data_IF_574477462340
#
_entry.id   IF_574477462340
#
_cell.length_a   1.000
_cell.length_b   1.000
_cell.length_c   1.000
_cell.angle_alpha   90.00
_cell.angle_beta   90.00
_cell.angle_gamma   90.00
#
_symmetry.space_group_name_H-M   'P 1'
#
loop_
_entity.id
_entity.type
_entity.pdbx_description
1 polymer ?
#
# COMPACT_ATOMS: atom_id res chain seq x y z
N UNK A 1 -30.20 80.21 -21.74
CA UNK A 1 -30.06 78.94 -21.87
C UNK A 1 -28.30 78.94 -22.10
N UNK A 2 -27.57 77.69 -21.28
CA UNK A 2 -26.26 77.34 -21.54
C UNK A 2 -25.54 78.05 -20.84
N UNK A 3 -25.23 77.32 -19.03
CA UNK A 3 -23.42 77.64 -18.62
C UNK A 3 -23.22 76.41 -18.24
N UNK A 4 -21.90 75.63 -19.29
CA UNK A 4 -21.72 74.70 -18.98
C UNK A 4 -20.23 74.72 -17.37
N UNK A 5 -20.72 74.49 -16.41
CA UNK A 5 -19.95 74.60 -15.18
C UNK A 5 -18.70 72.87 -15.30
N UNK A 6 -17.52 73.52 -15.71
CA UNK A 6 -16.40 72.11 -15.61
C UNK A 6 -16.07 72.15 -14.00
N UNK A 7 -16.45 70.95 -13.50
CA UNK A 7 -16.00 70.60 -12.18
C UNK A 7 -14.79 69.56 -12.53
N UNK A 8 -14.06 70.26 -11.95
CA UNK A 8 -12.73 69.14 -11.67
C UNK A 8 -12.23 69.30 -9.93
N UNK A 9 -12.52 68.21 -9.77
CA UNK A 9 -12.47 67.82 -8.13
C UNK A 9 -11.44 66.44 -8.34
N UNK A 10 -10.09 66.82 -7.88
CA UNK A 10 -9.37 65.88 -7.04
C UNK A 10 -9.13 64.36 -6.53
N UNK A 11 -8.37 64.22 -7.82
CA UNK A 11 -8.36 62.64 -7.48
C UNK A 11 -7.18 62.69 -6.41
N UNK A 12 -6.88 62.46 -5.36
CA UNK A 12 -6.09 62.08 -4.05
C UNK A 12 -6.63 62.05 -2.88
N UNK A 13 -6.07 60.45 -2.61
CA UNK A 13 -6.68 60.18 -1.53
C UNK A 13 -6.97 58.60 -1.26
N UNK A 14 -6.35 57.86 -0.97
CA UNK A 14 -7.48 56.40 -0.94
C UNK A 14 -5.84 55.54 -1.22
N UNK A 15 -4.75 55.41 -1.04
CA UNK A 15 -3.79 54.07 -1.13
C UNK A 15 -2.99 54.01 0.19
N UNK A 16 -3.60 53.81 1.20
CA UNK A 16 -2.82 53.16 2.14
C UNK A 16 -4.07 52.24 2.91
N UNK A 17 -4.96 50.90 3.08
CA UNK A 17 -5.33 50.34 2.98
C UNK A 17 -5.18 49.07 2.21
N UNK A 18 -4.66 48.76 2.38
CA UNK A 18 -4.37 47.12 1.67
C UNK A 18 -2.91 46.10 2.30
N UNK A 19 -2.74 45.96 3.41
CA UNK A 19 -2.00 44.84 3.90
C UNK A 19 -2.38 44.72 5.79
N UNK A 20 -2.94 44.41 6.12
CA UNK A 20 -3.03 43.50 6.96
C UNK A 20 -4.49 42.24 7.19
N UNK A 21 -5.08 41.38 6.49
CA UNK A 21 -5.67 39.91 6.52
C UNK A 21 -4.24 39.39 6.76
N UNK A 22 -4.00 39.11 7.81
CA UNK A 22 -3.57 37.61 8.04
C UNK A 22 -4.10 36.49 8.11
N UNK A 23 -3.99 35.64 7.56
CA UNK A 23 -4.40 34.58 7.69
C UNK A 23 -4.24 33.64 8.96
N UNK A 24 -5.05 33.72 10.04
CA UNK A 24 -5.53 32.72 11.10
C UNK A 24 -6.35 31.50 10.45
N UNK A 25 -5.86 31.00 10.17
CA UNK A 25 -6.44 29.66 9.73
C UNK A 25 -6.35 28.79 11.21
N UNK A 26 -7.37 28.27 12.01
CA UNK A 26 -7.17 27.71 13.36
C UNK A 26 -6.81 26.07 12.98
N UNK A 27 -5.83 26.04 14.20
CA UNK A 27 -5.53 24.60 13.65
C UNK A 27 -6.67 23.71 14.52
N UNK A 28 -7.16 22.79 13.78
CA UNK A 28 -8.51 22.12 14.47
C UNK A 28 -8.08 20.66 15.30
N UNK A 29 -8.35 21.21 16.47
CA UNK A 29 -7.81 20.36 17.20
C UNK A 29 -8.76 19.25 17.66
N UNK A 30 -8.49 18.38 17.35
CA UNK A 30 -9.68 16.77 17.26
C UNK A 30 -9.59 16.35 18.38
N UNK A 31 -10.52 16.37 19.51
CA UNK A 31 -10.99 15.87 20.39
C UNK A 31 -10.89 14.02 20.58
N UNK A 32 -9.95 13.41 21.26
CA UNK A 32 -10.12 12.10 21.44
C UNK A 32 -11.39 11.54 22.32
N UNK A 33 -12.79 10.87 21.36
CA UNK A 33 -13.62 10.51 22.24
C UNK A 33 -13.40 8.90 22.65
N UNK A 34 -13.72 9.46 23.94
CA UNK A 34 -13.42 7.98 25.23
C UNK A 34 -14.84 7.71 25.45
N UNK A 35 -15.04 5.94 24.74
CA UNK A 35 -16.09 5.33 26.30
C UNK A 35 -16.93 5.94 25.57
N UNK A 36 -18.01 4.64 25.58
CA UNK A 36 -19.53 4.68 25.62
C UNK A 36 -19.81 2.76 25.31
N UNK A 37 -19.64 1.98 26.47
CA UNK A 37 -20.18 0.71 26.36
C UNK A 37 -21.45 1.02 26.65
N UNK A 38 -22.68 0.45 25.99
CA UNK A 38 -24.04 -0.08 25.94
C UNK A 38 -24.61 -1.30 25.31
N UNK A 39 -24.63 -1.72 26.14
CA UNK A 39 -25.87 -3.50 25.74
C UNK A 39 -26.85 -3.07 25.98
N UNK A 40 -27.84 -3.27 25.25
CA UNK A 40 -28.98 -4.22 26.25
C UNK A 40 -29.45 -4.94 25.36
N UNK A 41 -29.62 -6.15 26.21
CA UNK A 41 -30.42 -7.07 25.85
C UNK A 41 -32.25 -6.85 25.70
N UNK A 42 -32.92 -7.67 24.23
CA UNK A 42 -34.19 -7.01 24.30
C UNK A 42 -34.68 -7.98 23.52
N UNK A 43 -34.72 -9.24 23.93
CA UNK A 43 -35.74 -10.12 23.44
C UNK A 43 -37.03 -10.07 22.66
N UNK A 44 -37.31 -10.14 21.67
CA UNK A 44 -38.91 -10.09 21.01
C UNK A 44 -39.33 -10.86 19.64
N UNK A 45 -39.52 -12.36 19.79
CA UNK A 45 -40.65 -13.05 18.79
C UNK A 45 -40.62 -12.80 16.93
N UNK A 46 -40.83 -14.33 16.54
CA UNK A 46 -40.37 -14.63 15.35
C UNK A 46 -42.03 -13.57 14.65
N UNK A 47 -41.35 -13.18 13.56
CA UNK A 47 -42.59 -12.72 12.12
C UNK A 47 -42.41 -13.30 10.76
N UNK A 48 -43.57 -14.07 10.75
CA UNK A 48 -43.75 -14.96 9.17
C UNK A 48 -43.14 -14.36 7.93
N UNK A 49 -42.46 -14.87 7.11
CA UNK A 49 -41.35 -14.35 5.89
C UNK A 49 -42.71 -14.22 4.67
N UNK A 50 -42.47 -11.97 4.73
CA UNK A 50 -42.55 -11.62 3.57
C UNK A 50 -42.10 -11.76 2.33
N UNK A 51 -42.62 -11.92 1.21
CA UNK A 51 -41.93 -12.19 -0.35
C UNK A 51 -41.04 -11.10 -0.97
N UNK A 52 -39.55 -12.07 -1.08
CA UNK A 52 -39.02 -11.41 -1.39
C UNK A 52 -39.22 -11.40 -3.34
N UNK A 53 -39.12 -9.62 -3.34
CA UNK A 53 -39.18 -9.50 -4.98
C UNK A 53 -37.89 -10.39 -5.66
N UNK A 54 -37.97 -10.52 -6.23
CA UNK A 54 -36.70 -10.92 -7.11
C UNK A 54 -36.27 -10.04 -7.95
N UNK A 55 -35.41 -8.89 -7.12
CA UNK A 55 -34.16 -8.13 -7.74
C UNK A 55 -33.27 -8.78 -8.75
N UNK A 56 -33.25 -8.42 -10.05
CA UNK A 56 -32.68 -8.51 -10.91
C UNK A 56 -30.44 -8.63 -10.27
N UNK A 57 -30.16 -9.42 -10.36
CA UNK A 57 -28.53 -9.55 -10.36
C UNK A 57 -28.04 -8.08 -11.00
N UNK A 58 -27.69 -7.36 -10.95
CA UNK A 58 -26.82 -6.35 -11.13
C UNK A 58 -24.83 -7.17 -11.48
N UNK A 59 -24.51 -7.15 -13.17
CA UNK A 59 -23.59 -7.73 -12.97
C UNK A 59 -22.21 -7.61 -12.48
N UNK A 60 -22.12 -8.27 -11.79
CA UNK A 60 -21.07 -7.92 -10.76
C UNK A 60 -19.82 -8.53 -11.39
N UNK A 61 -19.02 -7.98 -12.05
CA UNK A 61 -17.88 -8.75 -12.77
C UNK A 61 -17.52 -9.94 -11.93
N UNK A 62 -17.59 -10.73 -12.62
CA UNK A 62 -17.70 -12.36 -12.23
C UNK A 62 -16.53 -12.63 -12.18
N UNK A 63 -16.03 -13.61 -11.36
CA UNK A 63 -14.53 -14.40 -10.78
C UNK A 63 -14.47 -15.10 -12.20
N UNK A 64 -13.35 -15.54 -12.01
CA UNK A 64 -12.57 -16.24 -13.06
C UNK A 64 -13.22 -17.44 -12.34
N UNK A 65 -13.60 -18.16 -13.53
CA UNK A 65 -14.06 -19.93 -13.13
C UNK A 65 -13.43 -20.54 -14.23
N UNK A 66 -13.59 -21.92 -13.91
CA UNK A 66 -12.79 -22.80 -14.80
C UNK A 66 -13.76 -23.98 -14.82
N UNK A 67 -14.74 -24.60 -16.22
CA UNK A 67 -15.29 -25.77 -16.02
C UNK A 67 -14.74 -26.78 -17.15
N UNK A 68 -14.98 -28.29 -16.56
CA UNK A 68 -14.41 -29.36 -17.37
C UNK A 68 -15.70 -29.73 -18.47
N UNK A 69 -15.39 -30.30 -19.63
CA UNK A 69 -16.79 -30.68 -20.37
C UNK A 69 -17.30 -31.97 -20.14
N UNK A 70 -16.07 -32.90 -18.85
CA UNK A 70 -16.67 -33.97 -18.38
C UNK A 70 -15.99 -33.60 -16.93
N UNK A 71 -16.94 -34.67 -16.68
CA UNK A 71 -16.19 -34.92 -14.92
C UNK A 71 -15.39 -36.27 -14.60
N UNK A 72 -16.25 -36.99 -15.84
CA UNK A 72 -15.00 -38.48 -15.45
C UNK A 72 -14.30 -38.33 -16.44
N UNK A 73 -12.94 -38.47 -16.44
CA UNK A 73 -12.41 -38.53 -17.32
C UNK A 73 -10.66 -40.13 -16.96
N UNK A 74 -10.15 -40.20 -18.60
CA UNK A 74 -9.22 -41.20 -18.25
C UNK A 74 -7.65 -40.54 -18.08
N UNK A 75 -6.59 -40.96 -17.62
CA UNK A 75 -5.24 -40.68 -17.87
C UNK A 75 -4.79 -40.57 -19.39
N UNK A 76 -4.14 -39.99 -20.01
CA UNK A 76 -3.99 -39.41 -21.10
C UNK A 76 -5.09 -39.50 -22.38
N UNK A 77 -6.31 -39.32 -21.54
CA UNK A 77 -7.69 -38.38 -22.47
C UNK A 77 -7.13 -36.48 -22.46
N UNK A 78 -7.52 -36.16 -24.15
CA UNK A 78 -7.97 -34.77 -24.27
C UNK A 78 -9.38 -34.32 -24.17
N UNK A 79 -9.31 -33.38 -22.86
CA UNK A 79 -10.70 -32.73 -22.66
C UNK A 79 -10.54 -31.19 -22.73
N UNK A 80 -11.71 -30.94 -23.33
CA UNK A 80 -12.02 -29.15 -23.44
C UNK A 80 -12.38 -28.53 -22.39
N UNK A 81 -11.47 -27.44 -21.82
CA UNK A 81 -11.27 -27.02 -20.59
C UNK A 81 -12.25 -25.83 -21.03
N UNK A 82 -13.06 -24.96 -20.12
CA UNK A 82 -13.64 -23.22 -20.11
C UNK A 82 -13.00 -22.60 -19.61
N UNK A 83 -12.38 -22.15 -19.74
CA UNK A 83 -11.67 -20.52 -18.71
C UNK A 83 -12.59 -19.34 -19.20
N UNK A 84 -13.15 -19.32 -18.11
CA UNK A 84 -14.09 -17.87 -18.21
C UNK A 84 -13.45 -16.42 -16.71
N UNK A 85 -13.93 -15.02 -17.78
CA UNK A 85 -13.55 -14.07 -16.35
C UNK A 85 -11.97 -14.19 -16.30
N UNK A 86 -11.04 -14.55 -16.72
CA UNK A 86 -9.62 -14.42 -16.50
C UNK A 86 -8.88 -12.89 -17.25
N UNK A 87 -8.31 -12.39 -16.47
CA UNK A 87 -7.79 -10.87 -16.94
C UNK A 87 -6.39 -10.95 -17.13
N UNK A 88 -5.18 -11.90 -16.71
CA UNK A 88 -4.21 -12.67 -17.12
C UNK A 88 -3.92 -12.90 -18.18
N UNK A 89 -3.30 -11.99 -19.06
CA UNK A 89 -2.74 -12.77 -20.51
C UNK A 89 -2.19 -13.93 -20.44
N UNK A 90 -1.49 -14.74 -19.41
CA UNK A 90 -1.18 -15.94 -19.52
C UNK A 90 -1.66 -16.93 -18.40
N UNK A 91 -1.71 -18.30 -18.48
CA UNK A 91 -2.49 -18.96 -17.55
C UNK A 91 -1.51 -20.51 -17.91
N UNK A 92 -1.58 -20.52 -16.43
CA UNK A 92 -1.01 -22.02 -16.13
C UNK A 92 -2.19 -23.27 -16.04
N UNK A 93 -2.37 -23.98 -16.28
CA UNK A 93 -3.56 -25.34 -16.29
C UNK A 93 -2.49 -26.52 -16.03
N UNK A 94 -3.01 -27.10 -14.80
CA UNK A 94 -2.23 -28.64 -13.87
C UNK A 94 -3.06 -29.66 -13.67
N UNK A 95 -2.96 -30.53 -13.17
CA UNK A 95 -3.64 -31.60 -12.43
C UNK A 95 -3.22 -31.52 -11.13
N UNK A 96 -3.94 -31.31 -10.23
CA UNK A 96 -3.47 -31.42 -8.49
C UNK A 96 -4.37 -32.55 -8.41
N UNK A 97 -3.73 -33.91 -7.59
CA UNK A 97 -4.27 -34.70 -6.27
C UNK A 97 -4.26 -34.04 -4.82
N UNK A 98 -5.45 -34.44 -4.02
CA UNK A 98 -5.56 -33.51 -2.74
C UNK A 98 -6.20 -32.62 -2.67
N UNK A 99 -6.82 -32.10 -3.35
CA UNK A 99 -7.23 -31.10 -4.53
C UNK A 99 -6.19 -29.71 -4.52
N UNK A 100 -5.33 -30.11 -4.49
CA UNK A 100 -4.27 -29.12 -4.52
C UNK A 100 -3.87 -28.47 -3.19
N UNK A 101 -4.41 -29.26 -1.83
CA UNK A 101 -4.13 -28.42 -0.63
C UNK A 101 -2.83 -27.73 -0.42
N UNK A 102 -1.93 -29.13 -0.68
CA UNK A 102 -0.49 -29.09 -0.45
C UNK A 102 0.66 -28.04 -1.50
N UNK A 103 -0.04 -27.49 -2.09
CA UNK A 103 0.33 -26.45 -3.28
C UNK A 103 1.19 -27.63 -4.45
N UNK A 104 2.47 -27.35 -4.91
CA UNK A 104 3.00 -27.52 -6.04
C UNK A 104 3.03 -28.91 -5.95
N UNK A 105 3.25 -29.21 -4.70
CA UNK A 105 3.81 -30.47 -4.19
C UNK A 105 2.54 -31.94 -4.51
N UNK A 106 1.18 -31.72 -4.12
CA UNK A 106 -0.07 -32.08 -4.60
C UNK A 106 0.13 -32.02 -6.45
N UNK A 107 0.45 -31.19 -7.22
CA UNK A 107 0.49 -30.97 -8.92
C UNK A 107 1.35 -31.52 -9.74
N UNK A 108 0.90 -32.21 -10.71
CA UNK A 108 1.83 -32.44 -11.72
C UNK A 108 2.02 -31.60 -12.46
N UNK A 109 3.38 -30.17 -11.89
CA UNK A 109 3.75 -29.30 -12.44
C UNK A 109 4.83 -29.44 -13.28
N UNK A 110 5.00 -31.20 -13.76
CA UNK A 110 5.70 -31.31 -14.89
C UNK A 110 4.87 -31.43 -16.27
N UNK A 111 3.60 -32.13 -16.12
CA UNK A 111 2.79 -31.51 -17.61
C UNK A 111 1.84 -30.63 -17.66
N UNK A 112 2.52 -29.43 -16.94
CA UNK A 112 0.90 -28.17 -17.20
C UNK A 112 1.23 -27.85 -17.85
N UNK A 113 0.40 -26.72 -18.78
CA UNK A 113 0.06 -26.37 -19.54
C UNK A 113 -0.02 -25.14 -19.93
N UNK A 114 0.79 -24.38 -20.62
CA UNK A 114 0.59 -22.73 -20.86
C UNK A 114 -0.68 -22.31 -21.75
N UNK A 115 -0.99 -21.47 -21.38
CA UNK A 115 -2.02 -21.14 -22.38
C UNK A 115 -2.40 -19.25 -22.04
N UNK A 116 -2.37 -19.02 -23.50
CA UNK A 116 -2.55 -17.37 -23.69
C UNK A 116 -4.03 -17.17 -23.75
N UNK A 117 -4.65 -16.22 -22.91
CA UNK A 117 -5.62 -15.84 -23.57
C UNK A 117 -6.36 -14.51 -24.68
N UNK A 118 -6.96 -14.93 -25.25
CA UNK A 118 -7.17 -14.29 -26.27
C UNK A 118 -7.60 -12.68 -26.24
N UNK A 119 -7.56 -11.66 -26.71
CA UNK A 119 -7.67 -10.18 -26.11
C UNK A 119 -9.20 -9.94 -26.26
N UNK A 120 -9.68 -11.04 -26.58
CA UNK A 120 -11.50 -10.60 -27.06
C UNK A 120 -12.68 -11.28 -26.09
N UNK A 121 -12.10 -12.37 -26.00
CA UNK A 121 -12.85 -13.34 -25.27
C UNK A 121 -13.25 -13.61 -23.65
N UNK A 122 -14.08 -12.89 -23.01
CA UNK A 122 -14.60 -13.31 -21.82
C UNK A 122 -14.87 -14.74 -21.91
N UNK A 123 -14.56 -15.54 -22.30
CA UNK A 123 -14.36 -17.02 -22.06
C UNK A 123 -13.74 -17.74 -23.45
N UNK A 124 -12.77 -18.98 -23.17
CA UNK A 124 -12.16 -19.73 -24.48
C UNK A 124 -12.41 -20.77 -24.03
N UNK A 125 -11.94 -22.11 -24.76
CA UNK A 125 -11.72 -23.25 -24.91
C UNK A 125 -10.32 -23.75 -25.04
N UNK A 126 -9.86 -24.69 -24.11
CA UNK A 126 -8.74 -25.01 -24.16
C UNK A 126 -8.45 -26.41 -24.02
N UNK A 127 -8.04 -27.34 -25.42
CA UNK A 127 -7.49 -29.26 -25.18
C UNK A 127 -6.42 -29.24 -24.28
N UNK A 128 -6.67 -29.93 -23.64
CA UNK A 128 -5.94 -30.16 -21.99
C UNK A 128 -5.77 -31.84 -22.11
N UNK A 129 -4.52 -32.26 -22.05
CA UNK A 129 -4.33 -33.97 -22.05
C UNK A 129 -3.64 -33.83 -20.39
N UNK A 130 -4.80 -34.83 -20.12
CA UNK A 130 -4.68 -35.08 -18.34
C UNK A 130 -4.01 -36.06 -17.70
N UNK A 131 -3.07 -35.73 -17.35
CA UNK A 131 -1.89 -36.07 -16.45
C UNK A 131 -2.17 -36.91 -15.24
N UNK A 132 -1.72 -37.92 -14.68
CA UNK A 132 -1.25 -38.52 -13.49
C UNK A 132 -0.68 -37.58 -12.37
N UNK A 133 -1.39 -37.19 -11.76
CA UNK A 133 -1.06 -36.12 -9.99
C UNK A 133 -0.05 -36.88 -9.62
N UNK A 134 0.91 -36.84 -8.98
CA UNK A 134 2.48 -37.32 -7.95
C UNK A 134 1.08 -37.76 -6.55
N UNK A 135 0.38 -37.20 -5.82
CA UNK A 135 -0.64 -37.81 -4.45
C UNK A 135 -2.16 -38.61 -5.25
N UNK A 136 -2.61 -38.81 -4.45
CA UNK A 136 -3.99 -39.33 -4.71
C UNK A 136 -4.92 -38.52 -5.01
N UNK A 137 -6.23 -38.72 -5.55
CA UNK A 137 -7.22 -37.84 -4.97
C UNK A 137 -8.03 -38.08 -4.21
N UNK A 138 -8.86 -36.99 -3.80
CA UNK A 138 -9.81 -36.05 -4.86
C UNK A 138 -8.85 -35.29 -5.90
N UNK A 139 -9.28 -34.85 -7.13
CA UNK A 139 -8.71 -34.56 -8.38
C UNK A 139 -9.12 -33.44 -8.35
N UNK A 140 -8.38 -32.24 -8.64
CA UNK A 140 -8.94 -30.79 -9.20
C UNK A 140 -8.02 -30.57 -10.37
N UNK A 141 -8.77 -29.82 -11.41
CA UNK A 141 -7.49 -28.84 -12.47
C UNK A 141 -7.84 -27.92 -11.58
N UNK A 142 -6.15 -27.07 -11.93
CA UNK A 142 -6.32 -25.63 -10.78
C UNK A 142 -5.94 -24.83 -12.13
N UNK A 143 -6.29 -23.94 -12.45
CA UNK A 143 -5.88 -22.66 -13.39
C UNK A 143 -5.74 -21.40 -12.56
N UNK A 144 -4.01 -20.53 -12.61
CA UNK A 144 -3.53 -19.81 -12.09
C UNK A 144 -2.81 -18.98 -13.33
N UNK A 145 -3.15 -17.77 -13.05
CA UNK A 145 -1.93 -16.64 -13.38
C UNK A 145 -0.72 -16.68 -13.16
N UNK A 146 0.46 -16.19 -13.96
CA UNK A 146 1.98 -16.74 -13.38
C UNK A 146 2.04 -15.79 -11.92
N UNK A 147 1.34 -14.77 -11.76
CA UNK A 147 1.31 -14.40 -10.29
C UNK A 147 0.36 -14.73 -9.29
N UNK A 148 0.03 -16.18 -9.51
CA UNK A 148 -0.85 -16.42 -8.60
C UNK A 148 -2.05 -15.38 -7.88
N UNK A 149 -2.41 -14.63 -8.49
CA UNK A 149 -3.27 -13.44 -8.48
C UNK A 149 -5.15 -14.14 -9.11
N UNK A 150 -5.03 -14.56 -9.59
CA UNK A 150 -6.06 -15.49 -10.42
C UNK A 150 -6.02 -16.91 -10.01
N UNK A 151 -7.00 -17.45 -9.52
CA UNK A 151 -6.94 -19.03 -9.17
C UNK A 151 -8.53 -19.57 -9.44
N UNK A 152 -9.00 -20.50 -10.93
CA UNK A 152 -9.80 -21.26 -10.63
C UNK A 152 -9.68 -22.95 -10.20
N UNK A 153 -10.74 -23.34 -9.60
CA UNK A 153 -10.27 -25.10 -9.68
C UNK A 153 -11.67 -25.22 -10.17
N UNK A 154 -11.82 -26.88 -10.61
CA UNK A 154 -12.82 -27.55 -11.23
C UNK A 154 -12.21 -29.00 -10.86
N UNK A 155 -13.08 -29.49 -10.03
CA UNK A 155 -13.36 -31.36 -9.26
C UNK A 155 -13.77 -31.64 -10.60
N UNK A 156 -12.86 -33.12 -10.45
CA UNK A 156 -13.16 -34.37 -11.61
C UNK A 156 -12.91 -35.88 -10.75
N UNK A 157 -13.07 -36.51 -11.17
CA UNK A 157 -12.91 -37.99 -11.09
C UNK A 157 -12.05 -38.61 -11.97
N UNK A 158 -10.85 -38.81 -11.95
CA UNK A 158 -9.81 -39.69 -12.79
C UNK A 158 -10.14 -41.16 -12.45
N UNK A 159 -10.08 -42.00 -13.81
CA UNK A 159 -9.79 -43.51 -13.92
C UNK A 159 -8.73 -44.29 -13.37
N UNK A 160 -8.66 -45.04 -12.87
CA UNK A 160 -7.50 -45.70 -12.59
C UNK A 160 -6.06 -45.37 -11.98
N UNK A 161 -6.95 -43.72 -11.11
CA UNK A 161 -5.83 -43.06 -10.27
C UNK A 161 -6.37 -43.87 -8.49
N UNK A 162 -5.37 -44.23 -7.36
CA UNK A 162 -5.95 -44.24 -6.30
C UNK A 162 -6.93 -43.11 -5.49
N UNK A 163 -8.04 -43.18 -5.12
CA UNK A 163 -8.22 -42.28 -4.19
C UNK A 163 -7.82 -42.26 -2.47
N UNK A 164 -7.60 -40.96 -1.93
CA UNK A 164 -7.08 -41.41 -0.65
C UNK A 164 -8.10 -40.24 0.40
N UNK A 165 -8.78 -40.03 1.46
CA UNK A 165 -9.04 -39.04 1.94
C UNK A 165 -7.98 -37.47 1.87
N UNK A 166 -8.70 -36.55 1.83
CA UNK A 166 -8.09 -35.44 1.89
C UNK A 166 -7.24 -35.06 3.06
N UNK A 167 -6.31 -34.85 2.71
CA UNK A 167 -4.85 -34.74 4.00
C UNK A 167 -4.67 -33.25 3.80
N UNK A 168 -6.03 -32.33 4.65
CA UNK A 168 -5.81 -31.09 4.66
C UNK A 168 -3.79 -30.71 4.77
N UNK A 169 -3.28 -29.82 4.35
CA UNK A 169 -1.95 -29.03 4.65
C UNK A 169 -2.34 -28.39 5.63
N UNK A 170 -1.68 -28.72 6.71
CA UNK A 170 -2.61 -28.47 8.34
C UNK A 170 -2.86 -27.23 8.42
N UNK A 171 -4.38 -26.58 7.81
CA UNK A 171 -4.44 -25.34 7.48
C UNK A 171 -3.98 -24.40 7.44
N UNK A 172 -3.12 -24.47 5.81
CA UNK A 172 -2.62 -22.78 5.53
C UNK A 172 -1.50 -22.37 5.90
N UNK A 173 -1.11 -22.79 7.11
CA UNK A 173 -0.56 -22.46 8.42
C UNK A 173 1.41 -22.04 7.51
N UNK A 174 1.23 -20.80 7.19
CA UNK A 174 2.93 -20.52 6.78
C UNK A 174 3.90 -21.00 7.83
N UNK A 175 4.58 -22.41 7.73
CA UNK A 175 5.19 -22.64 9.03
C UNK A 175 6.07 -21.67 9.91
N UNK A 176 5.99 -20.69 8.62
CA UNK A 176 6.95 -19.07 9.90
C UNK A 176 5.90 -18.11 9.72
N UNK A 177 5.73 -17.76 10.46
CA UNK A 177 5.04 -17.05 11.33
C UNK A 177 6.03 -15.06 11.22
N UNK A 178 5.90 -14.32 9.88
CA UNK A 178 7.07 -13.11 9.81
C UNK A 178 6.11 -11.80 11.21
N UNK A 179 6.87 -11.29 11.98
CA UNK A 179 7.10 -9.94 12.14
C UNK A 179 8.53 -9.19 11.97
N UNK A 180 8.23 -7.78 11.49
CA UNK A 180 8.96 -6.79 11.42
C UNK A 180 8.99 -5.87 12.41
N UNK A 181 9.80 -5.29 13.29
CA UNK A 181 9.63 -4.17 14.22
C UNK A 181 10.37 -2.94 14.13
N UNK A 182 10.61 -1.97 13.31
CA UNK A 182 11.22 -0.85 13.21
C UNK A 182 11.30 0.40 13.88
N UNK A 183 12.57 0.76 14.19
CA UNK A 183 12.78 1.87 15.35
C UNK A 183 13.58 2.42 14.92
N UNK A 184 13.55 3.80 15.23
CA UNK A 184 14.73 5.21 14.96
C UNK A 184 16.22 4.50 15.77
N UNK A 185 17.25 4.07 15.12
CA UNK A 185 18.31 4.57 16.69
C UNK A 185 18.64 5.28 17.06
N UNK A 186 18.83 5.02 18.01
CA UNK A 186 18.86 6.24 19.48
C UNK A 186 20.60 6.35 18.99
N UNK A 187 20.89 7.26 17.98
CA UNK A 187 22.18 7.94 18.09
C UNK A 187 21.71 9.32 18.92
N UNK A 188 21.53 9.64 19.82
CA UNK A 188 21.71 10.76 20.11
C UNK A 188 20.71 11.94 19.84
N UNK A 189 20.88 12.93 20.98
CA UNK A 189 20.17 14.88 20.31
C UNK A 189 20.50 15.37 18.95
N UNK A 190 21.87 15.14 18.62
CA UNK A 190 22.39 15.62 17.63
C UNK A 190 21.42 14.24 15.87
N UNK A 191 21.65 13.25 16.05
CA UNK A 191 20.57 12.80 15.50
C UNK A 191 19.18 13.07 15.16
N UNK A 192 18.56 13.01 15.97
CA UNK A 192 17.29 13.54 15.96
C UNK A 192 17.33 15.01 15.48
N UNK A 193 18.20 15.66 15.57
CA UNK A 193 17.94 16.87 15.01
C UNK A 193 18.03 17.17 13.75
N UNK A 194 19.32 16.11 12.98
CA UNK A 194 19.32 16.26 11.91
C UNK A 194 18.13 15.41 11.25
N UNK A 195 17.29 14.39 11.76
CA UNK A 195 16.30 13.64 11.35
C UNK A 195 14.95 14.72 10.81
N UNK A 196 15.16 15.37 12.06
CA UNK A 196 13.76 16.28 12.02
C UNK A 196 14.36 17.60 11.06
N UNK A 197 15.92 17.42 10.23
CA UNK A 197 16.15 18.49 8.97
C UNK A 197 15.85 17.93 7.95
N UNK A 198 15.01 16.58 7.69
CA UNK A 198 15.01 15.44 6.68
C UNK A 198 16.65 15.02 6.45
N UNK A 199 17.76 15.11 7.13
CA UNK A 199 18.72 14.23 7.10
C UNK A 199 18.62 12.67 7.12
N UNK A 200 19.92 12.11 6.62
CA UNK A 200 20.04 10.60 6.93
C UNK A 200 19.54 10.35 8.18
N UNK A 201 19.16 8.89 8.45
CA UNK A 201 18.96 8.95 9.95
C UNK A 201 19.22 7.16 9.56
N UNK A 202 19.28 6.57 10.42
CA UNK A 202 19.78 5.35 11.06
C UNK A 202 18.60 4.57 11.56
N UNK A 203 17.91 3.75 11.37
CA UNK A 203 16.64 2.56 11.59
C UNK A 203 17.40 1.32 12.19
N UNK A 204 17.20 0.74 13.54
CA UNK A 204 17.35 -0.90 13.67
C UNK A 204 15.92 -1.58 13.42
N UNK A 205 16.52 -2.65 12.37
CA UNK A 205 15.34 -3.70 11.20
C UNK A 205 15.06 -4.57 12.10
N UNK A 206 14.38 -4.82 13.27
CA UNK A 206 14.70 -5.96 13.84
C UNK A 206 13.33 -7.06 13.05
N UNK A 207 13.57 -8.04 12.35
CA UNK A 207 13.55 -9.09 12.27
C UNK A 207 12.69 -10.34 12.89
N UNK A 208 11.69 -10.79 13.04
CA UNK A 208 11.26 -12.39 14.05
C UNK A 208 10.42 -12.90 13.41
N UNK A 209 11.38 -14.13 13.23
CA UNK A 209 10.77 -15.28 12.43
C UNK A 209 10.10 -16.12 13.47
N UNK A 210 9.23 -16.74 13.60
CA UNK A 210 8.86 -18.12 14.06
C UNK A 210 8.21 -18.78 13.47
N UNK A 211 8.90 -20.02 13.46
CA UNK A 211 8.46 -21.32 13.20
C UNK A 211 7.75 -22.01 14.03
N UNK A 212 6.24 -22.13 13.40
CA UNK A 212 4.85 -22.53 13.73
C UNK A 212 4.65 -24.15 13.91
N UNK A 213 5.41 -24.39 12.77
CA UNK A 213 5.41 -26.32 12.63
C UNK A 213 6.35 -26.92 13.31
N UNK A 214 6.28 -27.77 13.16
CA UNK A 214 6.22 -28.54 14.57
C UNK A 214 7.84 -29.92 13.77
N UNK A 215 8.22 -29.15 12.54
CA UNK A 215 9.34 -29.64 11.95
C UNK A 215 10.10 -28.70 12.27
N UNK A 216 11.84 -29.17 11.72
CA UNK A 216 12.67 -28.32 11.67
C UNK A 216 12.82 -27.25 9.99
N UNK A 217 12.96 -25.77 9.75
CA UNK A 217 13.13 -25.31 8.80
C UNK A 217 14.41 -24.63 8.50
N UNK A 218 14.96 -25.04 7.40
CA UNK A 218 16.50 -24.93 6.95
C UNK A 218 16.74 -24.52 5.85
N UNK A 219 17.34 -23.25 5.53
CA UNK A 219 17.69 -22.71 4.40
C UNK A 219 16.71 -21.54 3.57
N UNK A 220 15.89 -21.23 4.41
CA UNK A 220 14.94 -20.24 4.38
C UNK A 220 15.83 -18.67 3.90
N UNK A 221 15.05 -17.90 2.44
CA UNK A 221 15.46 -16.68 1.95
C UNK A 221 14.68 -16.09 2.83
N UNK A 222 15.35 -14.73 3.31
CA UNK A 222 14.59 -13.49 4.22
C UNK A 222 14.89 -12.50 2.73
N UNK A 223 13.77 -11.78 2.76
CA UNK A 223 14.07 -10.37 1.59
C UNK A 223 13.17 -9.52 2.52
N UNK A 224 13.80 -8.39 3.10
CA UNK A 224 13.53 -6.87 3.59
C UNK A 224 13.95 -6.00 2.74
N UNK A 225 12.54 -5.26 2.47
CA UNK A 225 12.46 -4.02 1.77
C UNK A 225 12.08 -2.97 2.44
N UNK A 226 12.23 -1.74 1.58
CA UNK A 226 11.67 -0.19 2.16
C UNK A 226 11.32 0.26 0.89
N UNK A 227 9.98 1.10 1.44
CA UNK A 227 9.42 1.55 0.34
C UNK A 227 8.78 2.73 0.38
N UNK A 228 8.02 3.43 -0.25
CA UNK A 228 7.02 4.70 -0.26
C UNK A 228 6.05 3.90 0.47
N UNK A 229 5.31 2.90 0.04
CA UNK A 229 4.02 2.51 -0.42
C UNK A 229 4.41 1.00 -1.14
N UNK A 230 2.72 0.71 -1.25
CA UNK A 230 2.69 -0.81 -1.82
C UNK A 230 3.95 -1.86 -3.03
N UNK A 231 4.25 -0.88 -3.67
CA UNK A 231 4.60 -1.00 -4.97
C UNK A 231 5.92 -1.06 -5.42
N UNK A 232 6.48 0.42 -4.65
CA UNK A 232 8.30 1.42 -4.76
C UNK A 232 9.01 0.30 -3.59
N UNK A 233 10.65 -0.17 -4.27
CA UNK A 233 11.19 -0.38 -3.26
C UNK A 233 12.51 0.57 -3.39
N UNK A 234 12.92 1.74 -2.41
CA UNK A 234 14.00 2.37 -2.56
C UNK A 234 14.80 1.32 -2.61
N UNK A 235 15.06 0.70 -1.73
CA UNK A 235 16.20 -0.08 -1.16
C UNK A 235 16.09 -1.83 -0.71
N UNK A 236 17.13 -2.36 -1.03
CA UNK A 236 16.66 -4.24 -0.31
C UNK A 236 17.90 -4.36 0.63
N UNK A 237 17.16 -4.49 2.00
CA UNK A 237 17.96 -4.94 2.61
C UNK A 237 18.96 -6.63 2.98
N UNK A 238 19.51 -6.23 2.77
CA UNK A 238 20.40 -7.63 2.90
C UNK A 238 20.16 -8.40 4.31
N UNK A 239 19.67 -9.15 4.39
CA UNK A 239 20.02 -10.00 5.84
C UNK A 239 20.79 -11.47 5.94
N UNK A 240 21.40 -11.88 7.27
CA UNK A 240 22.14 -13.05 6.79
C UNK A 240 20.81 -14.12 6.43
N UNK A 241 21.59 -15.11 6.12
CA UNK A 241 20.54 -16.47 5.84
C UNK A 241 20.45 -17.28 6.95
N UNK A 242 19.10 -17.08 7.06
CA UNK A 242 18.07 -18.15 7.93
C UNK A 242 19.10 -19.58 8.15
N UNK A 243 19.54 -20.41 8.75
CA UNK A 243 20.42 -21.82 8.92
C UNK A 243 19.49 -22.50 9.15
N UNK A 244 19.05 -22.76 10.08
CA UNK A 244 18.27 -23.80 10.86
C UNK A 244 17.12 -23.12 12.21
N UNK A 245 16.13 -23.11 12.42
CA UNK A 245 15.04 -23.07 12.91
C UNK A 245 14.45 -24.13 13.53
N UNK A 246 14.66 -24.92 14.75
CA UNK A 246 14.01 -25.38 14.92
C UNK A 246 12.46 -25.90 15.33
N UNK A 247 11.72 -27.06 15.73
CA UNK A 247 10.09 -27.01 16.04
C UNK A 247 9.82 -25.92 16.55
N UNK A 248 9.07 -24.87 16.77
CA UNK A 248 8.26 -23.95 17.30
C UNK A 248 9.64 -23.03 17.51
N UNK A 249 10.50 -23.16 17.16
CA UNK A 249 11.97 -22.12 16.98
C UNK A 249 11.20 -21.01 16.64
N UNK A 250 11.84 -19.77 17.29
CA UNK A 250 12.36 -18.34 17.10
C UNK A 250 13.61 -18.10 16.75
N UNK A 251 13.86 -17.34 15.33
CA UNK A 251 14.93 -16.72 15.11
C UNK A 251 14.78 -15.16 14.83
N UNK A 252 15.54 -14.74 15.59
CA UNK A 252 15.77 -13.34 15.60
C UNK A 252 17.15 -12.15 15.36
N UNK A 253 17.22 -11.30 14.58
CA UNK A 253 18.16 -10.56 13.97
C UNK A 253 17.67 -9.03 13.65
N UNK A 254 18.75 -8.28 14.10
CA UNK A 254 18.38 -6.90 14.29
C UNK A 254 19.97 -6.25 13.51
N UNK A 255 18.98 -5.61 11.96
CA UNK A 255 20.04 -5.36 11.54
C UNK A 255 19.60 -3.76 11.25
N UNK A 256 21.44 -3.11 11.40
CA UNK A 256 21.52 -1.07 11.06
C UNK A 256 21.56 -0.95 9.73
N UNK A 257 20.28 -0.11 9.47
CA UNK A 257 20.22 0.47 7.89
C UNK A 257 19.91 1.97 8.34
N UNK A 258 21.07 2.54 7.30
CA UNK A 258 20.84 4.05 7.01
C UNK A 258 19.50 4.10 5.37
N UNK A 259 19.54 4.97 6.40
CA UNK A 259 18.32 5.71 4.96
C UNK A 259 18.87 6.90 4.07
N UNK A 260 18.89 7.15 3.19
CA UNK A 260 19.49 8.60 3.10
C UNK A 260 18.51 9.84 2.67
N UNK A 261 19.11 10.58 2.80
CA UNK A 261 18.31 12.00 2.84
C UNK A 261 18.15 12.24 1.25
N UNK A 262 16.40 12.88 1.10
CA UNK A 262 15.72 13.58 1.86
C UNK A 262 14.87 12.43 2.55
N UNK A 263 14.85 12.25 4.36
CA UNK A 263 13.52 11.45 4.71
C UNK A 263 12.46 12.72 5.26
N UNK A 264 11.51 11.91 4.26
CA UNK A 264 10.64 12.79 4.47
C UNK A 264 8.64 11.98 4.12
N UNK A 265 7.91 11.87 4.95
CA UNK A 265 7.01 11.04 4.82
C UNK A 265 6.64 9.71 5.69
N UNK A 266 5.61 9.07 5.01
CA UNK A 266 5.58 7.49 5.48
C UNK A 266 6.77 6.36 4.31
N UNK A 267 7.17 5.64 5.53
CA UNK A 267 7.65 4.84 4.66
C UNK A 267 7.04 2.88 5.15
N UNK A 268 7.18 2.16 4.12
CA UNK A 268 6.59 1.18 4.32
C UNK A 268 7.66 -0.14 4.33
N UNK A 269 7.75 -0.66 5.44
CA UNK A 269 8.59 -1.91 5.56
C UNK A 269 8.26 -3.28 5.48
N UNK A 270 9.03 -3.84 4.18
CA UNK A 270 8.39 -5.51 4.10
C UNK A 270 9.50 -6.26 4.00
N UNK A 271 9.05 -7.57 5.26
CA UNK A 271 9.60 -8.38 5.54
C UNK A 271 8.99 -9.60 4.50
N UNK A 272 9.47 -10.15 3.56
CA UNK A 272 8.96 -11.37 3.08
C UNK A 272 9.87 -12.47 2.96
N UNK A 273 9.55 -13.74 3.86
CA UNK A 273 10.03 -15.12 3.84
C UNK A 273 9.66 -16.02 2.94
N UNK A 274 10.25 -16.81 2.17
CA UNK A 274 10.08 -17.70 1.27
C UNK A 274 10.37 -19.32 1.89
N UNK A 275 9.79 -19.86 2.16
CA UNK A 275 9.54 -21.10 2.70
C UNK A 275 8.50 -22.46 1.97
N UNK A 276 9.00 -23.56 1.77
CA UNK A 276 8.13 -24.55 0.62
C UNK A 276 7.59 -23.56 -0.56
N UNK A 277 7.91 -23.11 -1.46
CA UNK A 277 7.19 -22.40 -2.27
C UNK A 277 6.18 -21.54 -1.62
N UNK A 278 5.74 -21.09 -0.78
CA UNK A 278 5.13 -20.03 0.27
C UNK A 278 5.65 -19.21 0.46
N UNK A 279 5.18 -17.61 0.21
CA UNK A 279 5.58 -16.62 1.28
C UNK A 279 4.55 -15.71 2.01
N UNK A 280 5.42 -15.45 3.02
CA UNK A 280 4.82 -14.54 3.83
C UNK A 280 5.32 -13.16 4.25
N UNK A 281 4.61 -12.31 4.20
CA UNK A 281 4.80 -10.75 3.81
C UNK A 281 4.52 -10.44 5.18
N UNK A 282 5.28 -9.31 5.98
CA UNK A 282 4.46 -8.73 7.27
C UNK A 282 4.84 -7.50 6.70
N UNK A 283 4.23 -6.31 7.46
CA UNK A 283 4.59 -5.21 6.74
C UNK A 283 4.40 -3.87 8.28
N UNK A 284 5.30 -3.17 8.08
CA UNK A 284 5.08 -2.17 9.11
C UNK A 284 5.44 -0.48 8.28
N UNK A 285 5.08 0.00 9.13
CA UNK A 285 5.00 1.79 8.34
C UNK A 285 5.72 2.58 9.44
N UNK A 286 6.27 3.30 9.33
CA UNK A 286 6.96 4.31 9.92
C UNK A 286 7.22 6.06 9.22
N UNK A 287 6.67 6.49 9.92
CA UNK A 287 5.82 8.48 9.85
C UNK A 287 7.20 8.94 10.17
N UNK A 288 7.95 9.70 9.15
CA UNK A 288 8.81 10.91 9.47
C UNK A 288 8.40 12.12 9.46
N UNK A 289 8.41 12.89 10.53
CA UNK A 289 7.75 14.28 10.11
C UNK A 289 8.79 15.81 10.93
N UNK A 290 9.47 16.09 9.19
CA UNK A 290 10.75 17.01 10.02
C UNK A 290 10.10 18.41 10.35
N UNK A 291 9.88 18.38 11.45
CA UNK A 291 9.08 19.63 12.05
C UNK A 291 10.31 20.85 12.22
N UNK A 292 11.61 20.59 12.58
CA UNK A 292 12.29 21.10 12.42
C UNK A 292 12.65 22.43 11.33
N UNK A 293 12.65 21.94 9.95
CA UNK A 293 12.54 21.90 9.29
C UNK A 293 11.70 23.01 8.41
N UNK A 294 9.79 22.84 8.97
CA UNK A 294 9.37 23.49 8.75
C UNK A 294 8.87 24.51 9.94
N UNK A 295 10.02 24.64 10.77
CA UNK A 295 9.54 25.87 11.77
C UNK A 295 10.85 26.39 11.25
N UNK A 296 11.90 26.32 11.03
CA UNK A 296 13.05 26.75 9.99
C UNK A 296 12.66 27.68 8.91
N UNK A 297 12.14 27.18 8.32
CA UNK A 297 11.44 27.41 6.94
C UNK A 297 9.95 28.35 7.75
N UNK A 298 9.33 28.64 8.04
CA UNK A 298 9.07 29.51 8.52
C UNK A 298 9.32 30.80 9.20
N UNK A 299 10.68 30.43 10.04
CA UNK A 299 11.17 31.56 10.46
C UNK A 299 11.90 32.55 9.72
N UNK A 300 12.75 32.12 8.74
CA UNK A 300 13.20 32.45 7.53
C UNK A 300 12.37 33.14 6.52
N UNK A 301 11.03 32.32 6.02
CA UNK A 301 9.92 33.68 5.67
C UNK A 301 9.51 34.77 6.24
N UNK A 302 9.34 34.89 7.67
CA UNK A 302 8.84 35.80 8.19
C UNK A 302 9.97 36.84 8.35
N UNK A 303 11.42 35.97 9.02
CA UNK A 303 12.76 37.33 8.57
C UNK A 303 12.47 38.06 6.75
N UNK A 304 12.24 37.44 5.90
CA UNK A 304 12.17 37.95 4.70
C UNK A 304 11.17 38.71 4.16
N UNK A 305 10.42 38.77 4.66
CA UNK A 305 9.13 39.17 5.12
C UNK A 305 9.14 40.51 5.36
N UNK A 306 9.66 40.62 7.33
CA UNK A 306 9.89 41.78 7.81
C UNK A 306 10.94 42.60 7.03
N UNK A 307 12.26 41.94 6.06
CA UNK A 307 13.30 42.38 5.45
C UNK A 307 12.42 43.44 4.40
N UNK A 308 11.53 42.92 3.40
CA UNK A 308 10.58 43.34 2.46
C UNK A 308 10.09 44.80 2.75
N UNK A 309 9.32 44.44 4.03
CA UNK A 309 8.56 45.54 4.75
C UNK A 309 9.16 46.82 4.85
N UNK A 310 10.16 46.44 5.58
CA UNK A 310 11.56 47.76 5.72
C UNK A 310 12.20 48.40 5.30
N UNK A 311 12.47 47.38 3.92
CA UNK A 311 12.57 47.93 2.71
C UNK A 311 11.75 49.04 1.74
N UNK A 312 10.53 48.57 2.21
CA UNK A 312 9.30 49.22 1.45
C UNK A 312 9.34 50.45 2.11
N UNK A 313 9.19 50.42 3.47
CA UNK A 313 9.17 51.74 4.08
C UNK A 313 9.77 52.79 3.70
N UNK A 314 11.60 52.21 3.80
CA UNK A 314 12.73 52.88 3.33
C UNK A 314 12.20 53.53 2.38
N UNK A 315 11.98 53.11 0.94
CA UNK A 315 12.01 53.73 -0.61
C UNK A 315 10.77 54.26 -0.12
N UNK A 316 9.36 54.42 0.80
CA UNK A 316 8.40 55.02 0.62
C UNK A 316 8.46 56.58 1.01
N UNK A 317 9.37 56.50 2.68
CA UNK A 317 9.77 57.77 3.49
C UNK A 317 10.57 58.50 2.43
N UNK A 318 11.32 58.04 1.63
CA UNK A 318 12.51 58.30 1.02
C UNK A 318 12.08 58.86 -0.09
N UNK A 319 11.01 58.49 -0.91
CA UNK A 319 10.47 59.41 -1.84
C UNK A 319 9.24 60.22 -1.22
N UNK A 320 8.90 60.23 -0.30
CA UNK A 320 7.87 61.33 0.42
C UNK A 320 8.63 62.53 0.93
N UNK A 321 9.70 62.68 1.90
CA UNK A 321 10.72 62.88 1.67
C UNK A 321 11.23 63.97 0.59
N UNK A 322 11.87 63.37 -0.68
CA UNK A 322 11.19 64.59 -1.86
C UNK A 322 10.30 64.75 -2.43
N UNK A 323 9.34 64.95 -1.88
CA UNK A 323 7.95 66.05 -2.44
C UNK A 323 7.93 67.17 -1.56
N UNK A 324 8.56 67.02 -0.55
CA UNK A 324 9.13 68.24 -0.02
C UNK A 324 8.81 69.73 -0.18
N UNK A 325 7.74 70.53 -0.93
CA UNK A 325 7.97 71.35 -1.89
C UNK A 325 8.54 72.57 -1.23
N UNK A 326 9.44 72.86 -2.08
CA UNK A 326 10.29 74.29 -2.02
C UNK A 326 9.77 74.95 -0.95
N UNK A 327 10.23 75.61 -0.06
CA UNK A 327 10.34 76.99 0.97
C UNK A 327 9.57 77.86 -0.24
N UNK A 328 8.40 78.31 0.31
CA UNK A 328 7.65 79.36 -0.35
C UNK A 328 8.53 80.36 -0.14
N UNK A 329 9.51 81.17 -0.59
CA UNK A 329 10.57 82.30 -0.17
C UNK A 329 9.46 83.70 -0.15
N UNK A 330 8.62 84.22 1.34
CA UNK A 330 8.36 85.39 1.19
C UNK A 330 9.18 86.46 1.06
N UNK A 331 8.26 87.42 0.06
CA UNK A 331 9.06 88.36 -0.40
C UNK A 331 9.53 89.24 0.69
N UNK A 332 10.41 90.40 0.72
CA UNK A 332 11.09 91.64 1.77
C UNK A 332 9.52 92.78 1.60
N UNK A 333 8.93 92.62 2.86
CA UNK A 333 8.28 93.70 3.07
C UNK A 333 8.86 95.30 2.63
N UNK A 334 8.69 95.82 1.75
CA UNK A 334 8.64 97.13 1.24
C UNK A 334 8.08 98.00 1.76
#
# INVERSE_FOLDING_TARGET
>A
MNRRSVNVAGRLGGVVAVCLFLVLAPFAVVPAGAGGVSSPTATTAPTAPTSSSAAKPASSARAPSVALGLKEIAVGSTVSIRLNNFIAKVLTVTVCGNEGRRGSVDCNVKDAKTVEVPTDNRFFLVDFTMSKPPVPCPCIVQVSSERFDEVAVAAFTLFGHPIAPVVDSGKGAVPLQVSIVVEPADDGLWARARTSLAGATWYDVTVIVQNTSASAVQGTALAVEVGRNTEDSIKDVAFPKIDDIGPRGTWRETVRLRLSSPIYGTYVWRAATTAFGLSTTATTTTKNQPTLFVVLAGIFGLAVLTLVVRLTFRVVCRLLRRRKPPAVVSPPLT
#
